data_IF_970573725696
#
_entry.id   IF_970573725696
#
_cell.length_a   1.000
_cell.length_b   1.000
_cell.length_c   1.000
_cell.angle_alpha   90.00
_cell.angle_beta   90.00
_cell.angle_gamma   90.00
#
_symmetry.space_group_name_H-M   'P 1'
#
loop_
_entity.id
_entity.type
_entity.pdbx_description
1 polymer ?
#
# COMPACT_ATOMS: atom_id res chain seq x y z
N UNK A 1 -8.06 -23.71 16.22
CA UNK A 1 -8.54 -22.84 15.01
C UNK A 1 -9.10 -23.66 14.07
N UNK A 2 -9.71 -23.88 13.90
CA UNK A 2 -10.47 -24.58 12.88
C UNK A 2 -10.56 -24.05 11.35
N UNK A 3 -9.71 -24.09 10.97
CA UNK A 3 -9.40 -24.12 9.40
C UNK A 3 -9.30 -25.26 8.81
N UNK A 4 -9.73 -25.63 7.31
CA UNK A 4 -9.24 -26.52 6.35
C UNK A 4 -7.69 -26.53 6.43
N UNK A 5 -6.92 -27.57 6.57
CA UNK A 5 -5.68 -27.76 6.14
C UNK A 5 -5.14 -27.77 5.10
N UNK A 6 -5.35 -27.23 3.92
CA UNK A 6 -4.85 -27.31 2.03
C UNK A 6 -3.57 -27.41 2.19
N UNK A 7 -2.93 -28.47 1.41
CA UNK A 7 -1.50 -27.90 1.33
C UNK A 7 -1.29 -27.77 -0.41
N UNK A 8 0.08 -27.22 -0.60
CA UNK A 8 0.22 -26.96 -2.21
C UNK A 8 0.41 -25.46 -2.22
N UNK A 9 1.07 -25.15 -3.10
CA UNK A 9 1.34 -23.48 -3.80
C UNK A 9 0.26 -22.91 -4.42
N UNK A 10 -0.26 -21.80 -3.44
CA UNK A 10 -2.16 -21.65 -3.40
C UNK A 10 -2.22 -19.62 -3.61
N UNK A 11 -1.04 -19.49 -3.53
CA UNK A 11 -0.50 -18.30 -4.10
C UNK A 11 0.24 -17.90 -5.44
N UNK A 12 0.08 -17.03 -6.54
CA UNK A 12 0.95 -16.78 -7.38
C UNK A 12 2.29 -16.72 -7.40
N UNK A 13 2.96 -17.43 -8.14
CA UNK A 13 4.52 -17.41 -8.32
C UNK A 13 4.81 -16.79 -9.68
N UNK A 14 5.70 -15.81 -9.62
CA UNK A 14 6.44 -15.13 -10.45
C UNK A 14 7.75 -15.34 -11.32
N UNK A 15 8.48 -14.67 -12.18
CA UNK A 15 9.49 -14.53 -12.33
C UNK A 15 9.82 -13.45 -13.09
N UNK A 16 10.61 -12.43 -11.62
CA UNK A 16 11.28 -10.70 -11.99
C UNK A 16 11.89 -11.21 -12.54
N UNK A 17 12.23 -9.86 -13.58
CA UNK A 17 13.63 -9.64 -14.63
C UNK A 17 13.45 -8.24 -14.11
N UNK A 18 14.30 -7.77 -13.46
CA UNK A 18 14.88 -6.24 -13.23
C UNK A 18 16.44 -6.08 -13.26
N UNK A 19 16.44 -4.41 -13.46
CA UNK A 19 17.69 -3.80 -13.38
C UNK A 19 18.67 -4.39 -12.11
N UNK A 20 20.12 -4.32 -12.52
CA UNK A 20 20.67 -4.51 -11.20
C UNK A 20 20.78 -3.10 -10.22
N UNK A 21 20.52 -2.33 -10.42
CA UNK A 21 20.33 -1.35 -9.55
C UNK A 21 18.51 -1.10 -9.49
N UNK A 22 18.45 -1.14 -8.50
CA UNK A 22 16.89 -1.43 -7.93
C UNK A 22 16.46 -0.89 -6.71
N UNK A 23 15.04 -0.50 -7.22
CA UNK A 23 13.70 0.13 -5.44
C UNK A 23 14.10 -1.56 -5.18
N UNK A 24 14.14 -1.86 -3.79
CA UNK A 24 14.26 -3.18 -2.92
C UNK A 24 12.42 -3.35 -2.07
N UNK A 25 12.92 -1.66 -1.68
CA UNK A 25 11.17 -1.76 -0.98
C UNK A 25 10.73 0.12 -0.66
N UNK A 26 9.70 0.09 -0.40
CA UNK A 26 9.07 1.43 -0.33
C UNK A 26 7.56 1.20 0.62
N UNK A 27 8.28 2.25 1.83
CA UNK A 27 7.74 2.49 2.98
C UNK A 27 6.82 3.77 2.63
N UNK A 28 5.69 3.72 2.86
CA UNK A 28 4.57 5.19 2.39
C UNK A 28 4.05 5.34 4.31
N UNK A 29 4.43 6.17 4.88
CA UNK A 29 3.93 6.60 5.58
C UNK A 29 3.09 8.37 5.45
N UNK A 30 1.89 8.93 6.24
CA UNK A 30 2.02 10.19 6.44
C UNK A 30 1.47 10.87 8.15
N UNK A 31 1.19 11.79 8.45
CA UNK A 31 1.35 12.28 9.18
C UNK A 31 -0.03 13.49 8.95
N UNK A 32 -1.05 13.15 9.66
CA UNK A 32 -2.49 14.57 9.26
C UNK A 32 -2.32 15.39 10.19
N UNK A 33 -2.59 16.47 9.75
CA UNK A 33 -2.57 17.82 10.97
C UNK A 33 -4.18 17.42 11.99
N UNK A 34 -4.42 17.58 13.13
CA UNK A 34 -5.43 17.70 13.72
C UNK A 34 -6.77 18.14 13.08
N UNK A 35 -6.72 19.39 12.23
CA UNK A 35 -7.92 19.95 11.57
C UNK A 35 -8.39 19.04 10.27
N UNK A 36 -7.36 18.09 9.83
CA UNK A 36 -7.42 17.65 8.57
C UNK A 36 -7.28 18.21 7.38
N UNK A 37 -6.79 19.24 7.54
CA UNK A 37 -6.13 20.62 6.29
C UNK A 37 -5.15 20.28 5.49
N UNK A 38 -4.06 19.52 6.12
CA UNK A 38 -2.48 19.35 5.87
C UNK A 38 -2.08 17.68 6.13
N UNK A 39 -1.47 17.34 5.70
CA UNK A 39 -0.69 15.93 4.99
C UNK A 39 0.54 15.83 4.94
N UNK A 40 1.23 15.52 5.66
CA UNK A 40 2.53 15.23 5.14
C UNK A 40 3.06 13.74 4.89
N UNK A 41 3.08 13.48 3.72
CA UNK A 41 3.80 11.97 2.98
C UNK A 41 5.15 12.32 2.97
N UNK A 42 5.60 10.98 3.63
CA UNK A 42 6.58 10.54 3.98
C UNK A 42 7.27 9.40 3.02
N UNK A 43 7.78 9.00 2.18
CA UNK A 43 8.08 7.95 0.96
C UNK A 43 10.22 7.46 1.71
N UNK A 44 9.78 6.36 2.21
CA UNK A 44 10.92 5.45 2.45
C UNK A 44 11.43 4.98 1.38
N UNK A 45 12.74 4.60 1.15
CA UNK A 45 12.89 3.22 -0.10
C UNK A 45 14.28 2.80 0.19
N UNK A 46 14.34 1.68 -0.09
CA UNK A 46 15.99 0.88 -0.03
C UNK A 46 16.23 0.74 -1.52
N UNK A 47 16.99 1.31 -1.98
CA UNK A 47 17.84 0.99 -3.24
C UNK A 47 19.15 0.17 -2.97
N UNK A 48 18.76 -1.30 -3.75
CA UNK A 48 20.49 -2.16 -3.98
C UNK A 48 20.55 -2.24 -5.12
N UNK A 49 22.09 -1.75 -5.33
CA UNK A 49 22.92 -2.25 -6.11
C UNK A 49 23.29 -3.78 -6.50
N UNK A 50 22.84 -4.37 -7.50
CA UNK A 50 23.06 -6.22 -7.28
C UNK A 50 24.57 -6.09 -7.80
N UNK A 51 24.93 -4.98 -8.82
CA UNK A 51 26.43 -4.80 -9.81
C UNK A 51 27.64 -5.09 -9.02
N UNK A 52 28.30 -4.86 -9.72
CA UNK A 52 29.93 -4.86 -9.31
C UNK A 52 30.72 -3.55 -8.68
N UNK A 53 30.20 -2.62 -9.59
CA UNK A 53 30.54 -1.24 -9.46
C UNK A 53 29.69 -0.44 -8.86
N UNK A 54 30.45 0.67 -8.77
CA UNK A 54 29.57 1.92 -7.57
C UNK A 54 28.65 2.38 -8.59
N UNK A 55 27.52 2.73 -8.03
CA UNK A 55 26.61 3.32 -8.89
C UNK A 55 26.10 4.70 -7.98
N UNK A 56 25.42 5.82 -8.90
CA UNK A 56 24.72 6.67 -7.90
C UNK A 56 23.35 6.87 -9.15
N UNK A 57 21.71 7.03 -8.35
CA UNK A 57 21.03 7.12 -9.01
C UNK A 57 20.02 7.95 -8.19
N UNK A 58 19.05 8.43 -8.36
CA UNK A 58 18.17 9.26 -7.77
C UNK A 58 16.52 8.56 -8.33
N UNK A 59 15.73 8.81 -7.49
CA UNK A 59 14.34 8.42 -6.77
C UNK A 59 13.26 9.72 -7.26
N UNK A 60 12.71 9.84 -8.39
CA UNK A 60 11.61 10.74 -8.75
C UNK A 60 10.47 9.97 -8.13
N UNK A 61 10.22 11.10 -6.83
CA UNK A 61 8.80 10.58 -6.42
C UNK A 61 7.65 11.69 -7.00
N UNK A 62 6.84 11.16 -7.69
CA UNK A 62 5.16 11.95 -8.10
C UNK A 62 4.03 11.22 -7.29
N UNK A 63 2.90 12.43 -6.97
CA UNK A 63 2.08 12.16 -6.10
C UNK A 63 0.79 12.47 -7.56
N UNK A 64 -0.24 11.49 -7.48
CA UNK A 64 -0.97 11.92 -8.25
C UNK A 64 -2.22 11.45 -7.53
N UNK A 65 -3.49 12.58 -8.09
CA UNK A 65 -4.65 12.91 -7.11
C UNK A 65 -5.71 11.78 -7.44
N UNK A 66 -6.98 11.48 -6.85
CA UNK A 66 -7.86 10.58 -7.44
C UNK A 66 -8.40 10.64 -9.04
N UNK A 67 -7.83 11.32 -9.76
CA UNK A 67 -8.62 11.50 -11.27
C UNK A 67 -7.21 11.46 -11.65
N UNK A 68 -6.01 10.89 -10.96
CA UNK A 68 -4.76 10.66 -11.52
C UNK A 68 -4.37 11.85 -12.12
N UNK A 69 -3.87 13.46 -11.92
CA UNK A 69 -3.37 14.60 -11.90
C UNK A 69 -2.49 14.77 -10.69
N UNK A 70 -1.53 15.24 -11.58
CA UNK A 70 0.05 15.27 -10.40
C UNK A 70 -0.53 16.48 -9.45
N UNK A 71 -0.17 16.19 -7.97
CA UNK A 71 -0.53 16.93 -7.02
C UNK A 71 1.03 17.45 -6.47
N UNK A 72 1.87 16.89 -6.44
CA UNK A 72 3.49 17.12 -6.08
C UNK A 72 4.19 16.31 -6.64
N UNK A 73 5.30 16.71 -7.21
CA UNK A 73 6.71 15.86 -7.24
C UNK A 73 7.81 15.89 -6.56
N UNK A 74 8.93 15.27 -6.12
CA UNK A 74 9.91 15.96 -5.70
C UNK A 74 10.92 14.43 -5.93
N UNK A 75 12.41 14.81 -5.74
CA UNK A 75 13.43 14.12 -5.89
C UNK A 75 14.40 13.37 -4.75
N UNK A 76 14.51 12.34 -4.12
CA UNK A 76 15.45 11.45 -3.51
C UNK A 76 16.39 11.04 -4.00
N UNK A 77 17.63 11.65 -3.50
CA UNK A 77 18.92 11.26 -3.95
C UNK A 77 19.30 10.18 -3.13
N UNK A 78 20.02 9.08 -3.69
CA UNK A 78 20.38 7.41 -3.26
C UNK A 78 21.89 7.41 -2.61
N UNK A 79 22.73 8.95 -3.06
CA UNK A 79 23.58 8.66 -2.84
C UNK A 79 24.41 7.50 -3.77
N UNK A 80 25.84 7.31 -3.81
CA UNK A 80 26.87 6.75 -4.40
C UNK A 80 26.76 5.42 -4.00
N UNK A 81 26.07 3.92 -4.15
CA UNK A 81 25.82 3.13 -4.10
C UNK A 81 26.81 2.23 -4.23
N UNK A 82 27.52 1.45 -3.48
CA UNK A 82 28.62 0.28 -3.60
C UNK A 82 27.99 -1.03 -4.24
N UNK A 83 28.86 -1.67 -4.98
CA UNK A 83 28.15 -3.04 -5.86
C UNK A 83 28.10 -3.92 -4.16
N UNK A 84 27.04 -4.40 -4.45
CA UNK A 84 26.13 -5.58 -3.62
C UNK A 84 25.76 -4.68 -2.10
N UNK A 85 25.45 -3.37 -2.39
CA UNK A 85 24.98 -2.62 -1.22
C UNK A 85 23.87 -2.47 -1.87
N UNK A 86 23.12 -1.55 -0.28
CA UNK A 86 21.89 -0.76 -0.22
C UNK A 86 22.25 0.30 0.31
N UNK A 87 21.45 1.48 -0.24
CA UNK A 87 21.31 2.75 0.20
C UNK A 87 19.47 3.04 1.00
N UNK A 88 19.73 3.20 1.97
CA UNK A 88 18.35 3.74 2.01
C UNK A 88 17.76 5.04 2.24
N UNK A 89 17.04 5.75 1.68
CA UNK A 89 17.01 7.03 1.37
C UNK A 89 15.40 7.37 1.51
N UNK A 90 15.02 8.72 2.11
CA UNK A 90 13.69 9.46 2.33
C UNK A 90 13.57 10.91 1.72
N UNK A 91 12.40 11.21 1.73
CA UNK A 91 12.02 12.14 1.35
C UNK A 91 10.01 12.51 1.79
N UNK A 92 10.04 13.59 2.00
CA UNK A 92 8.93 14.17 2.23
C UNK A 92 7.96 15.29 1.40
N UNK A 93 6.67 15.03 1.31
CA UNK A 93 5.76 16.37 0.11
C UNK A 93 4.48 16.42 1.34
N UNK A 94 4.29 17.77 1.14
CA UNK A 94 3.38 18.02 2.16
C UNK A 94 1.89 18.62 1.17
N UNK A 95 0.77 17.75 1.61
CA UNK A 95 -0.41 18.32 0.61
C UNK A 95 -1.39 19.38 1.53
N UNK A 96 -1.99 19.84 1.02
CA UNK A 96 -3.06 20.97 1.66
C UNK A 96 -4.46 20.19 1.17
N UNK A 97 -5.28 20.24 2.05
CA UNK A 97 -6.99 20.23 2.20
C UNK A 97 -7.08 18.31 1.06
N UNK A 98 -6.11 17.48 1.70
CA UNK A 98 -6.25 16.00 0.85
C UNK A 98 -7.53 15.33 1.22
N UNK A 99 -7.66 14.72 -0.06
CA UNK A 99 -8.60 13.48 0.10
C UNK A 99 -8.14 12.74 1.07
N UNK A 100 -9.11 12.46 2.47
CA UNK A 100 -9.00 11.97 3.49
C UNK A 100 -9.59 10.49 2.70
N UNK A 101 -8.94 9.07 3.22
CA UNK A 101 -10.08 7.94 2.87
C UNK A 101 -10.54 7.57 4.18
N UNK A 102 -11.18 6.77 4.04
CA UNK A 102 -12.68 6.14 4.59
C UNK A 102 -12.89 5.04 4.43
N UNK A 103 -13.39 4.22 4.84
CA UNK A 103 -14.65 2.87 4.19
C UNK A 103 -15.85 3.89 3.61
N UNK A 104 -16.72 4.58 4.28
CA UNK A 104 -17.42 5.42 3.41
C UNK A 104 -16.97 6.61 1.94
N UNK A 105 -15.79 6.74 1.81
CA UNK A 105 -15.17 7.33 1.14
C UNK A 105 -13.92 7.39 0.89
N UNK A 106 -13.41 5.96 -0.07
CA UNK A 106 -12.41 5.44 0.27
C UNK A 106 -11.26 6.06 -1.59
N UNK A 107 -10.98 7.42 -0.93
CA UNK A 107 -10.36 8.27 -2.01
C UNK A 107 -8.66 7.96 -1.92
N UNK A 108 -8.38 7.47 -3.19
CA UNK A 108 -6.78 6.52 -3.20
C UNK A 108 -6.24 7.79 -3.84
N UNK A 109 -4.89 7.92 -3.43
CA UNK A 109 -3.88 8.72 -4.46
C UNK A 109 -2.81 7.51 -4.76
N UNK A 110 -2.13 7.96 -5.90
CA UNK A 110 -0.90 6.94 -6.82
C UNK A 110 -0.18 7.54 -6.71
N UNK A 111 0.90 6.75 -5.47
CA UNK A 111 2.00 7.62 -5.43
C UNK A 111 3.21 6.40 -6.44
N UNK A 112 3.84 7.35 -7.63
CA UNK A 112 4.98 6.62 -8.58
C UNK A 112 6.28 6.83 -8.12
N UNK A 113 7.06 5.76 -8.40
CA UNK A 113 8.23 6.51 -8.05
C UNK A 113 9.19 5.34 -8.91
N UNK A 114 9.72 6.22 -9.83
CA UNK A 114 11.30 5.94 -10.80
C UNK A 114 12.47 6.27 -10.46
N UNK A 115 13.03 5.39 -10.48
CA UNK A 115 14.98 5.25 -10.03
C UNK A 115 15.70 5.53 -11.62
N UNK A 116 15.77 6.90 -11.39
CA UNK A 116 17.07 7.07 -12.76
C UNK A 116 18.20 7.00 -12.07
N UNK A 117 19.09 6.60 -13.61
CA UNK A 117 20.67 6.95 -13.90
C UNK A 117 21.15 8.49 -13.16
N UNK A 118 22.53 8.81 -13.16
CA UNK A 118 22.91 9.45 -13.41
C UNK A 118 22.50 10.51 -14.49
N UNK A 119 22.61 9.81 -15.84
CA UNK A 119 22.29 10.76 -16.92
C UNK A 119 20.14 11.15 -17.08
N UNK A 120 19.68 10.27 -16.23
CA UNK A 120 18.39 10.47 -16.00
C UNK A 120 17.61 9.88 -17.06
N UNK A 121 17.87 8.80 -17.19
CA UNK A 121 16.83 7.84 -17.67
C UNK A 121 16.26 6.61 -16.92
N UNK A 122 15.10 6.48 -16.97
CA UNK A 122 14.51 6.01 -16.12
C UNK A 122 15.40 4.26 -15.94
N UNK A 123 15.62 3.77 -15.05
CA UNK A 123 16.00 2.20 -14.61
C UNK A 123 14.64 1.56 -14.46
N UNK A 124 13.91 1.89 -14.08
CA UNK A 124 12.20 1.08 -13.00
C UNK A 124 11.20 2.31 -12.92
N UNK A 125 10.35 1.90 -13.16
CA UNK A 125 9.36 2.70 -12.80
C UNK A 125 8.01 1.60 -12.07
N UNK A 126 7.50 2.23 -10.75
CA UNK A 126 6.75 1.95 -9.87
C UNK A 126 5.81 2.49 -8.96
N UNK A 127 4.51 2.21 -8.75
CA UNK A 127 3.49 2.91 -8.47
C UNK A 127 2.63 1.87 -6.96
N UNK A 128 2.30 2.88 -6.08
CA UNK A 128 1.47 2.39 -5.21
C UNK A 128 0.18 3.22 -5.03
N UNK A 129 -0.46 2.95 -5.07
CA UNK A 129 -1.90 3.64 -4.11
C UNK A 129 -1.57 3.98 -2.69
N UNK A 130 -2.41 5.09 -2.05
CA UNK A 130 -2.08 5.63 -1.04
C UNK A 130 -3.52 5.96 -0.36
N UNK A 131 -4.10 5.97 0.74
CA UNK A 131 -5.07 6.58 1.18
C UNK A 131 -4.46 7.32 2.19
N UNK A 132 -4.80 9.06 2.37
CA UNK A 132 -4.50 9.32 3.96
C UNK A 132 -4.99 9.60 4.68
N UNK A 133 -5.19 8.87 5.85
CA UNK A 133 -5.95 8.76 6.70
C UNK A 133 -5.36 8.94 8.10
N UNK A 134 -6.16 9.86 9.44
CA UNK A 134 -5.33 9.52 10.56
C UNK A 134 -6.52 8.38 11.82
N UNK A 135 -5.35 8.20 11.87
CA UNK A 135 -6.13 6.76 13.00
C UNK A 135 -5.54 7.24 14.55
N UNK A 136 -6.52 7.18 15.28
CA UNK A 136 -6.16 7.22 16.78
C UNK A 136 -7.39 6.54 18.08
N UNK A 137 -6.43 6.54 18.81
CA UNK A 137 -7.39 5.87 20.03
C UNK A 137 -7.29 7.12 21.02
N UNK A 138 -8.42 7.19 21.49
CA UNK A 138 -8.60 8.05 22.62
C UNK A 138 -10.08 7.55 23.15
N UNK A 139 -9.72 7.49 24.53
CA UNK A 139 -10.67 7.25 25.82
C UNK A 139 -11.59 5.84 25.55
N UNK A 140 -10.27 4.83 25.07
CA UNK A 140 -10.81 3.50 24.56
C UNK A 140 -11.78 3.39 23.31
N UNK A 141 -11.85 4.28 22.71
CA UNK A 141 -12.14 4.32 21.40
C UNK A 141 -11.65 5.06 19.90
N UNK A 142 -11.74 4.39 19.21
CA UNK A 142 -10.96 4.27 17.89
C UNK A 142 -11.76 5.30 16.75
N UNK A 143 -10.88 6.48 16.10
CA UNK A 143 -11.21 7.49 15.73
C UNK A 143 -10.47 6.93 14.28
N UNK A 144 -11.09 7.87 13.24
CA UNK A 144 -10.57 7.86 12.24
C UNK A 144 -10.63 9.17 11.09
N UNK A 145 -10.05 10.00 10.88
CA UNK A 145 -10.06 11.33 10.73
C UNK A 145 -11.04 11.98 11.58
N UNK A 146 -10.84 12.08 12.70
CA UNK A 146 -11.58 12.64 13.95
C UNK A 146 -13.04 12.19 13.81
N UNK A 147 -13.45 11.03 13.41
CA UNK A 147 -14.51 10.69 13.63
C UNK A 147 -14.27 8.95 14.19
N UNK A 148 -15.99 9.04 14.94
CA UNK A 148 -15.73 7.95 15.87
C UNK A 148 -15.96 6.42 15.25
N UNK A 149 -15.50 5.40 15.33
CA UNK A 149 -15.46 4.46 14.16
C UNK A 149 -16.25 3.47 15.24
N UNK A 150 -17.41 2.94 14.19
CA UNK A 150 -18.17 0.98 15.63
C UNK A 150 -18.00 0.34 14.11
N UNK A 151 -17.21 -0.88 14.05
CA UNK A 151 -16.22 -1.53 13.47
C UNK A 151 -17.23 -3.23 13.52
N UNK A 152 -17.88 -2.81 12.19
CA UNK A 152 -19.38 -3.69 11.47
C UNK A 152 -18.49 -4.97 10.87
N UNK A 153 -18.64 -6.08 11.04
CA UNK A 153 -17.62 -7.10 10.43
C UNK A 153 -18.04 -8.38 10.79
N UNK A 154 -17.40 -9.17 9.93
CA UNK A 154 -17.31 -10.62 9.95
C UNK A 154 -15.68 -11.02 9.73
N UNK A 155 -15.49 -12.11 10.58
CA UNK A 155 -14.59 -13.06 9.80
C UNK A 155 -14.54 -13.99 8.61
N UNK A 156 -13.37 -13.50 7.84
CA UNK A 156 -13.64 -13.83 6.66
C UNK A 156 -12.28 -15.16 6.17
N UNK A 157 -12.33 -16.43 6.12
CA UNK A 157 -11.31 -16.91 5.49
C UNK A 157 -10.72 -17.03 4.32
N UNK A 158 -9.31 -17.34 3.79
CA UNK A 158 -9.12 -17.20 2.41
C UNK A 158 -9.58 -18.70 1.35
N UNK A 159 -10.60 -19.39 1.33
CA UNK A 159 -11.37 -20.50 1.05
C UNK A 159 -12.02 -20.26 0.01
N UNK A 160 -11.68 -21.04 -1.08
CA UNK A 160 -13.20 -21.53 -2.26
C UNK A 160 -13.55 -22.53 -2.05
N UNK A 161 -14.84 -22.82 -2.58
CA UNK A 161 -15.59 -24.15 -2.96
C UNK A 161 -15.03 -25.58 -3.28
N UNK A 162 -14.39 -24.69 -4.81
CA UNK A 162 -14.14 -25.73 -5.69
C UNK A 162 -12.27 -25.54 -5.82
N UNK A 163 -11.72 -24.53 -5.34
CA UNK A 163 -10.21 -23.82 -5.55
C UNK A 163 -9.53 -24.30 -4.14
N UNK A 164 -10.07 -24.73 -3.27
CA UNK A 164 -9.41 -24.38 -1.49
C UNK A 164 -8.63 -23.16 -1.27
N UNK A 165 -7.67 -23.06 -1.32
CA UNK A 165 -7.22 -21.77 -1.02
C UNK A 165 -6.24 -20.82 -1.92
N UNK A 166 -6.59 -21.39 -3.12
CA UNK A 166 -6.15 -20.71 -4.16
C UNK A 166 -7.39 -20.13 -4.38
N UNK A 167 -7.67 -18.94 -3.82
CA UNK A 167 -9.11 -18.01 -4.11
C UNK A 167 -9.11 -17.24 -5.41
N UNK A 168 -9.55 -16.98 -6.20
CA UNK A 168 -10.09 -16.27 -7.47
C UNK A 168 -10.51 -14.45 -7.10
N UNK A 169 -9.61 -13.69 -7.78
CA UNK A 169 -9.95 -12.31 -7.59
C UNK A 169 -11.16 -12.15 -7.91
N UNK A 170 -12.02 -12.56 -8.95
CA UNK A 170 -13.23 -12.69 -8.51
C UNK A 170 -14.66 -13.03 -7.90
N UNK A 171 -14.17 -13.98 -6.98
CA UNK A 171 -14.30 -14.02 -5.49
C UNK A 171 -14.42 -13.54 -4.28
N UNK A 172 -13.12 -12.75 -4.31
CA UNK A 172 -12.28 -11.73 -3.55
C UNK A 172 -13.21 -10.48 -3.89
N UNK A 173 -13.43 -9.90 -4.91
CA UNK A 173 -14.72 -9.22 -4.83
C UNK A 173 -15.88 -8.81 -5.08
N UNK A 174 -16.09 -10.07 -5.29
CA UNK A 174 -18.23 -10.71 -4.64
C UNK A 174 -17.95 -10.88 -3.56
N UNK A 175 -17.03 -11.71 -2.31
CA UNK A 175 -16.94 -11.18 -0.90
C UNK A 175 -16.80 -9.79 -0.46
N UNK A 176 -15.89 -8.83 -1.08
CA UNK A 176 -16.16 -7.60 -1.02
C UNK A 176 -17.49 -7.19 -0.62
N UNK A 177 -17.92 -6.92 -2.00
CA UNK A 177 -19.44 -5.96 -2.64
C UNK A 177 -20.59 -6.68 -2.16
N UNK A 178 -20.43 -8.15 -1.12
CA UNK A 178 -21.69 -8.58 -0.18
C UNK A 178 -21.25 -8.16 1.28
N UNK A 179 -19.90 -7.14 1.60
CA UNK A 179 -20.02 -7.21 3.08
C UNK A 179 -20.29 -5.43 2.82
N UNK A 180 -20.31 -4.75 1.74
CA UNK A 180 -20.80 -3.44 1.25
C UNK A 180 -22.50 -3.60 1.54
N UNK A 181 -22.72 -4.74 0.34
CA UNK A 181 -24.30 -4.83 0.25
C UNK A 181 -25.02 -4.61 1.17
N UNK A 182 -24.46 -5.40 2.94
CA UNK A 182 -24.51 -5.78 4.53
C UNK A 182 -24.37 -4.76 5.25
N UNK A 183 -24.00 -3.49 4.61
CA UNK A 183 -23.65 -2.39 5.06
C UNK A 183 -22.50 -2.24 6.45
N UNK A 184 -21.89 -3.49 6.25
CA UNK A 184 -20.13 -3.91 6.84
C UNK A 184 -19.28 -2.85 6.22
N UNK A 185 -18.26 -2.60 7.40
CA UNK A 185 -17.19 -1.81 6.97
C UNK A 185 -15.87 -2.61 7.70
N UNK A 186 -15.69 -3.53 8.21
CA UNK A 186 -14.99 -3.97 8.65
C UNK A 186 -14.95 -5.58 8.25
N UNK A 187 -13.45 -6.14 8.02
CA UNK A 187 -13.19 -7.36 7.44
C UNK A 187 -12.17 -7.94 8.62
N UNK A 188 -12.04 -8.85 8.92
CA UNK A 188 -10.78 -10.02 10.36
C UNK A 188 -10.13 -10.80 9.16
N UNK A 189 -9.26 -10.59 9.22
CA UNK A 189 -8.43 -11.96 7.91
C UNK A 189 -8.14 -13.04 8.96
N UNK A 190 -9.14 -14.04 9.43
CA UNK A 190 -9.10 -15.39 10.14
C UNK A 190 -8.80 -16.04 9.63
N UNK A 191 -7.68 -16.88 10.31
CA UNK A 191 -6.67 -16.42 11.05
C UNK A 191 -5.17 -16.28 10.38
N UNK A 192 -5.13 -15.69 9.98
CA UNK A 192 -3.77 -15.81 8.83
C UNK A 192 -4.23 -14.63 7.67
N UNK A 193 -2.74 -13.84 7.54
CA UNK A 193 -2.67 -13.16 6.51
C UNK A 193 -3.36 -12.88 5.18
N UNK A 194 -4.85 -12.47 4.58
CA UNK A 194 -5.19 -12.60 3.09
C UNK A 194 -4.21 -12.56 2.11
N UNK A 195 -4.46 -12.65 1.05
CA UNK A 195 -3.75 -12.89 -0.54
C UNK A 195 -3.36 -10.95 -0.16
N UNK A 196 -1.97 -10.96 -0.78
CA UNK A 196 -1.91 -9.70 -1.17
C UNK A 196 -2.77 -8.41 -1.98
N UNK A 197 -3.41 -9.12 -2.79
CA UNK A 197 -4.25 -8.28 -3.67
C UNK A 197 -5.40 -7.99 -2.96
N UNK A 198 -5.87 -8.66 -1.56
CA UNK A 198 -7.26 -8.68 -1.07
C UNK A 198 -6.89 -7.52 -0.15
N UNK A 199 -5.71 -7.08 0.13
CA UNK A 199 -5.71 -5.58 1.12
C UNK A 199 -5.31 -4.85 -0.14
N UNK A 200 -5.24 -4.45 -1.14
CA UNK A 200 -5.46 -3.63 -2.34
C UNK A 200 -7.14 -3.32 -2.64
N UNK A 201 -7.87 -4.17 -2.52
CA UNK A 201 -9.02 -4.68 -2.75
C UNK A 201 -9.77 -3.76 -2.03
N UNK A 202 -9.33 -4.22 -0.62
CA UNK A 202 -10.21 -3.53 0.77
C UNK A 202 -9.84 -2.00 0.87
N UNK A 203 -8.38 -1.30 0.74
CA UNK A 203 -8.71 -0.34 0.27
C UNK A 203 -9.18 0.53 -0.73
N UNK A 204 -9.50 -0.34 -1.94
CA UNK A 204 -10.43 -0.12 -3.42
C UNK A 204 -11.41 0.42 -3.01
N UNK A 205 -12.26 -0.83 -2.50
CA UNK A 205 -13.83 -0.79 -2.15
C UNK A 205 -13.93 0.18 -0.81
N UNK A 206 -12.89 0.67 0.71
CA UNK A 206 -13.53 0.76 1.53
C UNK A 206 -13.88 -0.01 2.49
N UNK A 207 -12.39 -1.05 3.23
CA UNK A 207 -13.01 -1.70 4.03
C UNK A 207 -11.72 -1.64 5.37
N UNK A 208 -12.15 -1.24 6.28
CA UNK A 208 -11.48 -1.68 7.76
C UNK A 208 -10.71 -3.07 7.76
N UNK A 209 -9.65 -3.08 7.99
CA UNK A 209 -8.75 -4.47 8.31
C UNK A 209 -8.49 -4.88 9.72
N UNK A 210 -8.90 -5.67 10.15
CA UNK A 210 -8.34 -6.61 11.95
C UNK A 210 -7.23 -7.64 11.01
N UNK A 211 -6.48 -7.16 11.31
CA UNK A 211 -5.52 -8.17 10.86
C UNK A 211 -4.60 -9.26 11.46
N UNK A 212 -4.64 -10.65 11.10
CA UNK A 212 -4.10 -11.42 12.39
C UNK A 212 -3.02 -12.60 11.64
#
# INVERSE_FOLDING_TARGET
QDMFRLSGIHRDVYLVASPKVRLRDIHLTSQISDRLDKAELKVKTDVHNYGKKVQEATVRVSLLNTEGKPVSSFIIPTGKITGGQENVCEGTTTIRDPRLWSAETPSLYTVQLELLDAAGNVLEATSQQYGFRKIEIRNNKVYINNALILFKGANRHDIHPQFGKAVPVESMIEDILLFKRFNLNTIRTSHYPNDPKMYSLYDYYGLYVMDE
#
